data_IF_266490574280
#
_entry.id   IF_266490574280
#
_cell.length_a   1.000
_cell.length_b   1.000
_cell.length_c   1.000
_cell.angle_alpha   90.00
_cell.angle_beta   90.00
_cell.angle_gamma   90.00
#
_symmetry.space_group_name_H-M   'P 1'
#
loop_
_entity.id
_entity.type
_entity.pdbx_description
1 polymer ?
#
# COMPACT_ATOMS: atom_id res chain seq x y z
N UNK A 1 -38.74 3.01 0.21
CA UNK A 1 -37.71 1.63 0.47
C UNK A 1 -36.08 1.44 -0.49
N UNK A 2 -35.03 2.42 0.33
CA UNK A 2 -33.72 2.61 -0.87
C UNK A 2 -33.11 1.23 -1.11
N UNK A 3 -32.58 1.04 -2.15
CA UNK A 3 -32.54 -0.43 -2.22
C UNK A 3 -31.01 0.25 -2.74
N UNK A 4 -30.18 -0.75 -1.18
CA UNK A 4 -28.71 -0.17 -1.26
C UNK A 4 -28.05 -1.19 -2.95
N UNK A 5 -27.64 -0.77 -3.71
CA UNK A 5 -26.29 -1.14 -4.81
C UNK A 5 -25.32 -1.00 -4.81
N UNK A 6 -24.60 -2.47 -4.77
CA UNK A 6 -23.41 -2.39 -4.91
C UNK A 6 -22.84 -2.49 -6.35
N UNK A 7 -21.96 -1.06 -6.75
CA UNK A 7 -21.32 -1.00 -8.01
C UNK A 7 -19.89 -1.07 -7.84
N UNK A 8 -19.28 -2.29 -8.52
CA UNK A 8 -17.92 -2.46 -8.84
C UNK A 8 -17.09 -1.98 -9.85
N UNK A 9 -15.85 -1.08 -10.09
CA UNK A 9 -15.66 -0.43 -11.34
C UNK A 9 -13.90 -0.20 -10.65
N UNK A 10 -13.31 0.12 -11.81
CA UNK A 10 -12.01 1.02 -11.70
C UNK A 10 -12.18 2.22 -11.30
N UNK A 11 -11.02 3.12 -10.58
CA UNK A 11 -10.63 4.09 -10.49
C UNK A 11 -9.28 4.14 -10.62
N UNK A 12 -9.23 6.03 -10.70
CA UNK A 12 -7.99 6.60 -11.46
C UNK A 12 -7.95 8.05 -10.34
N UNK A 13 -7.34 7.99 -9.47
CA UNK A 13 -7.07 9.34 -8.28
C UNK A 13 -6.83 10.81 -9.92
N UNK A 14 -6.88 11.89 -9.77
CA UNK A 14 -6.85 12.73 -10.55
C UNK A 14 -6.37 14.11 -9.94
N UNK A 15 -6.94 14.58 -8.31
CA UNK A 15 -6.73 15.21 -7.49
C UNK A 15 -6.92 15.49 -6.17
N UNK A 16 -6.20 16.14 -5.41
CA UNK A 16 -6.51 16.24 -3.93
C UNK A 16 -7.07 17.99 -3.55
N UNK A 17 -7.89 17.92 -3.62
CA UNK A 17 -8.71 19.68 -3.41
C UNK A 17 -9.30 19.51 -1.92
N UNK A 18 -8.76 20.77 -1.20
CA UNK A 18 -9.60 21.32 0.25
C UNK A 18 -9.48 19.69 0.94
N UNK A 19 -8.75 18.99 0.98
CA UNK A 19 -8.37 17.82 2.00
C UNK A 19 -9.96 16.83 1.32
N UNK A 20 -10.65 16.91 0.23
CA UNK A 20 -11.19 15.39 -0.62
C UNK A 20 -9.94 15.13 -1.59
N UNK A 21 -10.09 13.77 -1.67
CA UNK A 21 -9.47 13.03 -2.77
C UNK A 21 -10.08 12.58 -4.23
N UNK A 22 -9.92 13.15 -5.13
CA UNK A 22 -11.03 13.68 -6.57
C UNK A 22 -10.38 11.67 -7.21
N UNK A 23 -11.93 11.21 -7.70
CA UNK A 23 -11.48 10.11 -8.42
C UNK A 23 -12.28 9.77 -9.57
N UNK A 24 -11.75 9.48 -10.94
CA UNK A 24 -12.82 9.09 -12.03
C UNK A 24 -12.90 7.73 -11.98
N UNK A 25 -14.08 7.04 -11.97
CA UNK A 25 -14.76 5.67 -11.58
C UNK A 25 -15.47 5.50 -12.81
N UNK A 26 -15.20 4.00 -13.24
CA UNK A 26 -14.72 3.70 -14.26
C UNK A 26 -15.65 2.13 -14.58
N UNK A 27 -17.39 2.09 -14.20
CA UNK A 27 -18.14 0.73 -14.01
C UNK A 27 -18.92 0.12 -15.20
N UNK A 28 -19.13 -1.11 -15.53
CA UNK A 28 -20.20 -1.47 -16.56
C UNK A 28 -21.58 -0.66 -16.63
N UNK A 29 -21.66 0.26 -15.63
CA UNK A 29 -22.57 0.83 -15.53
C UNK A 29 -22.94 2.26 -16.05
N UNK A 30 -21.79 2.76 -16.44
CA UNK A 30 -20.89 4.14 -16.69
C UNK A 30 -20.01 4.66 -16.03
N UNK A 31 -19.54 6.02 -15.89
CA UNK A 31 -18.31 6.65 -15.66
C UNK A 31 -19.22 7.88 -15.14
N UNK A 32 -18.33 7.90 -13.73
CA UNK A 32 -18.89 9.23 -12.78
C UNK A 32 -17.62 9.28 -12.32
N UNK A 33 -18.20 10.39 -11.24
CA UNK A 33 -16.59 11.08 -10.20
C UNK A 33 -17.14 10.44 -8.60
N UNK A 34 -16.46 10.42 -8.01
CA UNK A 34 -16.33 10.55 -6.95
C UNK A 34 -15.27 11.30 -5.46
N UNK A 35 -15.53 11.53 -4.50
CA UNK A 35 -14.77 12.20 -3.90
C UNK A 35 -14.98 11.47 -2.25
N UNK A 36 -13.56 11.58 -2.13
CA UNK A 36 -13.76 10.82 -0.30
C UNK A 36 -12.72 11.79 0.55
N UNK A 37 -12.93 11.98 1.84
CA UNK A 37 -11.82 13.18 2.37
C UNK A 37 -10.61 11.74 2.83
N UNK A 38 -9.39 12.39 2.87
CA UNK A 38 -8.70 12.16 2.97
C UNK A 38 -8.17 11.80 4.23
N UNK A 39 -9.24 11.63 5.21
CA UNK A 39 -8.76 11.03 6.55
C UNK A 39 -9.56 9.58 6.10
N UNK A 40 -10.42 10.00 5.68
CA UNK A 40 -11.36 8.61 5.66
C UNK A 40 -10.77 7.38 4.57
N UNK A 41 -10.00 7.83 3.91
CA UNK A 41 -8.97 7.29 2.63
C UNK A 41 -7.93 6.59 3.27
N UNK A 42 -7.07 7.25 4.72
CA UNK A 42 -6.10 7.10 5.48
C UNK A 42 -6.43 5.84 6.19
N UNK A 43 -7.75 6.03 7.00
CA UNK A 43 -8.40 5.19 7.44
C UNK A 43 -8.64 4.10 6.83
N UNK A 44 -9.23 4.00 6.43
CA UNK A 44 -10.31 2.82 5.69
C UNK A 44 -9.65 2.31 4.80
N UNK A 45 -9.07 2.79 3.92
CA UNK A 45 -8.45 1.83 2.23
C UNK A 45 -7.30 2.07 2.20
N UNK A 46 -6.37 2.82 2.93
CA UNK A 46 -5.01 2.84 2.64
C UNK A 46 -4.32 1.14 3.19
N UNK A 47 -4.97 1.04 4.56
CA UNK A 47 -4.86 -0.44 4.81
C UNK A 47 -5.14 -1.55 4.06
N UNK A 48 -6.32 -1.29 3.73
CA UNK A 48 -6.67 -2.53 2.80
C UNK A 48 -5.62 -2.74 1.40
N UNK A 49 -5.19 -1.48 1.27
CA UNK A 49 -4.73 -1.09 -0.31
C UNK A 49 -3.35 -1.69 -0.02
N UNK A 50 -2.51 -1.08 1.20
CA UNK A 50 -1.40 -2.09 1.53
C UNK A 50 -1.64 -3.27 1.55
N UNK A 51 -2.52 -4.15 2.24
CA UNK A 51 -2.32 -5.54 2.09
C UNK A 51 -2.85 -5.99 0.68
N UNK A 52 -3.38 -5.46 -0.22
CA UNK A 52 -3.80 -5.93 -1.56
C UNK A 52 -2.40 -5.78 -2.66
N UNK A 53 -1.88 -4.40 -2.60
CA UNK A 53 -0.92 -3.85 -3.21
C UNK A 53 0.51 -4.84 -2.67
N UNK A 54 0.68 -4.51 -1.50
CA UNK A 54 2.09 -4.82 -0.94
C UNK A 54 2.03 -5.95 0.22
N UNK A 55 0.96 -6.52 -0.06
CA UNK A 55 1.05 -7.54 1.28
C UNK A 55 1.79 -8.90 0.87
N UNK A 56 1.93 -9.41 -0.14
CA UNK A 56 2.86 -10.58 -0.86
C UNK A 56 4.55 -9.97 -0.68
N UNK A 57 4.78 -9.11 -1.49
CA UNK A 57 6.05 -8.10 -1.42
C UNK A 57 6.49 -7.67 -0.26
N UNK A 58 5.77 -7.15 0.92
CA UNK A 58 6.11 -6.16 2.14
C UNK A 58 6.20 -8.05 2.80
N UNK A 59 5.64 -8.93 2.78
CA UNK A 59 5.23 -10.35 3.82
C UNK A 59 6.77 -11.05 2.93
N UNK A 60 7.42 -10.80 1.78
CA UNK A 60 8.56 -11.50 1.42
C UNK A 60 9.85 -10.04 1.70
N UNK A 61 9.82 -8.98 2.04
CA UNK A 61 11.31 -8.21 2.51
C UNK A 61 10.95 -8.49 3.97
N UNK A 62 10.10 -8.52 4.46
CA UNK A 62 10.25 -8.97 5.94
C UNK A 62 10.95 -10.35 6.19
N UNK A 63 10.54 -10.87 5.78
CA UNK A 63 11.05 -12.30 5.88
C UNK A 63 12.55 -12.21 5.39
N UNK A 64 13.12 -11.43 4.59
CA UNK A 64 14.63 -11.23 4.05
C UNK A 64 15.44 -10.08 4.99
N UNK A 65 14.41 -9.30 6.04
CA UNK A 65 15.23 -8.52 7.09
C UNK A 65 15.18 -9.87 8.05
N UNK A 66 14.63 -10.29 8.35
CA UNK A 66 14.85 -11.56 9.33
C UNK A 66 15.26 -12.40 9.40
N UNK A 67 15.52 -12.94 8.06
CA UNK A 67 16.74 -13.98 7.53
C UNK A 67 18.31 -12.51 7.49
N UNK A 68 18.28 -11.64 7.41
CA UNK A 68 19.95 -10.90 7.16
C UNK A 68 20.26 -10.83 8.57
N UNK A 69 19.22 -10.10 9.36
CA UNK A 69 19.22 -9.84 10.99
C UNK A 69 19.98 -10.88 11.96
N UNK A 70 19.39 -12.14 11.40
CA UNK A 70 20.12 -13.46 12.22
C UNK A 70 21.13 -13.65 11.33
N UNK A 71 21.39 -13.55 10.38
CA UNK A 71 22.88 -13.29 9.75
C UNK A 71 23.70 -12.47 9.88
N UNK A 72 23.45 -11.57 9.84
CA UNK A 72 24.63 -10.57 11.17
C UNK A 72 25.04 -10.97 12.28
N UNK A 73 24.02 -11.49 12.91
CA UNK A 73 24.34 -11.98 14.39
C UNK A 73 24.96 -12.78 14.22
N UNK A 74 25.02 -13.57 13.50
CA UNK A 74 25.80 -14.72 12.88
C UNK A 74 27.75 -14.47 13.05
N UNK A 75 27.48 -13.95 12.03
CA UNK A 75 28.78 -12.85 11.76
C UNK A 75 29.54 -12.36 12.44
N UNK A 76 28.59 -11.51 13.67
CA UNK A 76 29.36 -11.07 14.63
C UNK A 76 29.81 -11.55 15.88
N UNK A 77 29.29 -12.97 15.52
CA UNK A 77 29.88 -13.75 16.31
C UNK A 77 30.93 -14.81 16.71
N UNK A 78 31.02 -14.70 15.06
CA UNK A 78 31.92 -15.45 13.57
C UNK A 78 33.44 -14.00 13.91
N UNK A 79 33.00 -13.03 14.61
CA UNK A 79 34.38 -12.08 14.13
C UNK A 79 34.01 -11.19 13.32
N UNK A 80 33.12 -11.59 11.83
CA UNK A 80 33.38 -10.81 10.80
C UNK A 80 32.12 -9.67 10.89
N UNK A 81 32.86 -8.16 11.40
CA UNK A 81 31.78 -7.59 11.51
C UNK A 81 31.80 -6.53 10.02
N UNK A 82 32.63 -6.90 9.22
CA UNK A 82 32.41 -6.09 7.82
C UNK A 82 31.27 -6.70 7.03
N UNK A 83 31.12 -7.84 7.17
CA UNK A 83 29.74 -8.69 6.59
C UNK A 83 28.43 -7.98 7.52
N UNK A 84 28.95 -7.92 8.74
CA UNK A 84 27.31 -7.69 9.88
C UNK A 84 27.33 -6.69 9.52
N UNK A 85 27.90 -5.22 8.81
CA UNK A 85 27.72 -4.48 8.49
C UNK A 85 27.04 -4.05 7.36
N UNK A 86 27.68 -4.66 6.46
CA UNK A 86 27.11 -4.80 4.79
C UNK A 86 25.33 -5.33 5.20
N UNK A 87 24.98 -6.62 5.87
CA UNK A 87 23.66 -6.50 6.04
C UNK A 87 22.99 -6.05 6.40
N UNK A 88 23.46 -5.09 7.57
CA UNK A 88 22.53 -3.59 8.05
C UNK A 88 22.55 -2.72 7.04
N UNK A 89 23.52 -2.45 6.51
CA UNK A 89 22.65 -1.52 5.30
C UNK A 89 21.48 -1.61 4.02
N UNK A 90 22.03 -3.27 3.93
CA UNK A 90 20.94 -3.90 3.09
C UNK A 90 19.30 -3.93 4.22
N UNK A 91 19.22 -4.49 5.09
CA UNK A 91 18.32 -3.94 5.95
C UNK A 91 17.96 -2.45 5.90
N UNK A 92 18.43 -1.84 5.95
CA UNK A 92 18.09 -0.69 5.76
C UNK A 92 17.30 0.03 4.74
N UNK A 93 18.46 -0.47 3.54
CA UNK A 93 17.54 -0.37 2.02
C UNK A 93 16.29 -0.80 2.26
N UNK A 94 16.00 -2.03 2.53
CA UNK A 94 14.49 -2.89 2.02
C UNK A 94 13.45 -2.37 3.17
N UNK A 95 13.94 -1.69 4.20
CA UNK A 95 13.08 -0.87 5.63
C UNK A 95 12.60 0.27 4.64
N UNK A 96 13.30 0.71 3.79
CA UNK A 96 13.02 1.87 2.75
C UNK A 96 12.37 1.81 1.88
N UNK A 97 12.24 0.70 1.24
CA UNK A 97 11.27 -0.23 0.24
C UNK A 97 10.28 -0.23 1.28
N UNK A 98 9.98 -0.59 2.42
CA UNK A 98 8.84 -0.97 3.11
C UNK A 98 7.91 0.61 3.44
N UNK A 99 9.18 1.39 3.60
CA UNK A 99 8.24 2.53 4.09
C UNK A 99 7.91 3.32 2.66
N UNK A 100 8.24 3.15 1.49
CA UNK A 100 7.22 3.64 0.80
C UNK A 100 5.33 3.84 0.56
N UNK A 101 5.11 4.84 0.99
CA UNK A 101 3.79 5.07 1.60
C UNK A 101 2.52 4.83 0.46
N UNK A 102 1.31 4.54 0.83
CA UNK A 102 0.76 4.10 -0.51
C UNK A 102 0.22 5.44 -0.65
N UNK A 103 0.27 6.31 -1.83
CA UNK A 103 -0.23 7.27 -2.54
C UNK A 103 -1.84 6.83 -3.27
N UNK A 104 -2.70 7.82 -3.43
CA UNK A 104 -3.87 8.02 -3.84
C UNK A 104 -3.63 7.75 -5.27
N UNK A 105 -2.41 7.76 -5.92
CA UNK A 105 -2.34 7.54 -7.22
C UNK A 105 -1.65 6.16 -7.59
N UNK A 106 -1.58 5.61 -6.19
CA UNK A 106 -0.96 3.84 -6.84
C UNK A 106 -2.98 3.25 -6.84
N UNK A 107 -3.89 3.95 -6.60
CA UNK A 107 -5.19 3.54 -6.97
C UNK A 107 -5.41 3.01 -8.48
N UNK A 108 -4.68 3.55 -9.50
CA UNK A 108 -5.25 3.71 -11.05
C UNK A 108 -5.39 2.08 -11.12
N UNK A 109 -6.67 1.89 -11.51
CA UNK A 109 -6.96 0.46 -12.38
C UNK A 109 -7.41 -0.43 -11.46
N UNK A 110 -7.68 -0.11 -9.58
CA UNK A 110 -7.80 -0.93 -8.55
C UNK A 110 -9.21 -1.13 -8.74
N UNK A 111 -9.40 -1.92 -8.16
CA UNK A 111 -11.15 -2.31 -8.26
C UNK A 111 -11.86 -2.03 -6.74
N UNK A 112 -13.08 -1.38 -6.64
CA UNK A 112 -13.31 -0.97 -5.82
C UNK A 112 -14.99 -0.87 -5.59
N UNK A 113 -15.83 -1.76 -4.78
CA UNK A 113 -17.13 -1.89 -4.63
C UNK A 113 -17.78 -0.69 -3.88
N UNK A 114 -18.82 0.41 -4.54
CA UNK A 114 -19.32 1.72 -3.62
C UNK A 114 -20.42 0.71 -3.59
N UNK A 115 -21.64 1.28 -2.32
CA UNK A 115 -22.74 1.08 -2.02
C UNK A 115 -23.41 2.21 -2.38
N UNK A 116 -24.01 2.36 -2.93
CA UNK A 116 -24.81 3.50 -3.65
C UNK A 116 -26.03 3.33 -2.74
N UNK A 117 -26.80 4.17 -1.77
CA UNK A 117 -27.74 4.50 -1.26
C UNK A 117 -28.99 5.31 -2.02
#
# INVERSE_FOLDING_TARGET
>A
MLMRKEVTGKVHYVKEESGLLWFHFYSWYGRGWMSISKNVFERSMKKKLMKELYGKENRRIKREIAWLQREAKRLRREGKDMDARSNEYQIHALRLKIKKDVHPHDLVGYKVSLTID
#
